data_IF_474173728988
#
_entry.id   IF_474173728988
#
_cell.length_a   1.000
_cell.length_b   1.000
_cell.length_c   1.000
_cell.angle_alpha   90.00
_cell.angle_beta   90.00
_cell.angle_gamma   90.00
#
_symmetry.space_group_name_H-M   'P 1'
#
loop_
_entity.id
_entity.type
_entity.pdbx_description
1 polymer ?
#
# COMPACT_ATOMS: atom_id res chain seq x y z
N UNK A 1 74.42 -19.68 7.34
CA UNK A 1 73.39 -20.08 8.23
C UNK A 1 72.14 -19.90 7.21
N UNK A 2 71.54 -21.15 7.68
CA UNK A 2 70.46 -22.07 7.93
C UNK A 2 69.19 -21.60 8.22
N UNK A 3 67.93 -21.80 7.27
CA UNK A 3 66.83 -21.98 7.91
C UNK A 3 65.92 -22.37 6.48
N UNK A 4 65.27 -23.33 6.39
CA UNK A 4 64.14 -24.22 5.78
C UNK A 4 62.80 -23.79 6.39
N UNK A 5 62.08 -23.59 5.33
CA UNK A 5 60.75 -23.56 5.93
C UNK A 5 59.60 -24.58 5.10
N UNK A 6 58.93 -25.62 5.73
CA UNK A 6 58.20 -26.61 4.56
C UNK A 6 57.25 -26.19 4.10
N UNK A 7 56.55 -27.02 3.11
CA UNK A 7 55.99 -27.36 2.31
C UNK A 7 54.38 -27.34 3.06
N UNK A 8 53.48 -26.47 3.56
CA UNK A 8 52.65 -26.63 3.76
C UNK A 8 51.36 -26.63 2.74
N UNK A 9 51.07 -28.28 2.41
CA UNK A 9 49.63 -28.45 1.62
C UNK A 9 48.41 -28.17 2.33
N UNK A 10 47.66 -27.21 1.93
CA UNK A 10 46.56 -26.75 2.76
C UNK A 10 45.10 -27.52 1.44
N UNK A 11 44.51 -28.15 1.94
CA UNK A 11 43.65 -29.55 2.21
C UNK A 11 42.65 -28.38 1.40
N UNK A 12 42.21 -28.55 0.26
CA UNK A 12 40.55 -28.00 -0.13
C UNK A 12 39.92 -28.83 0.20
N UNK A 13 38.74 -28.18 1.51
CA UNK A 13 38.13 -29.00 2.47
C UNK A 13 36.62 -27.98 1.39
N UNK A 14 36.22 -29.17 0.93
CA UNK A 14 34.61 -28.96 -0.22
C UNK A 14 33.75 -29.13 1.01
N UNK A 15 33.61 -28.47 2.03
CA UNK A 15 32.28 -28.47 2.55
C UNK A 15 31.02 -27.86 2.73
N UNK A 16 30.52 -28.55 1.91
CA UNK A 16 29.08 -28.00 1.47
C UNK A 16 28.52 -27.76 2.85
N UNK A 17 28.14 -25.92 2.65
CA UNK A 17 27.28 -25.00 3.10
C UNK A 17 26.21 -24.11 2.52
N UNK A 18 25.01 -24.97 2.09
CA UNK A 18 23.76 -24.18 1.78
C UNK A 18 23.93 -23.65 2.52
N UNK A 19 23.90 -21.96 2.48
CA UNK A 19 23.34 -21.54 3.00
C UNK A 19 22.05 -21.35 2.37
N UNK A 20 20.90 -21.48 2.51
CA UNK A 20 19.42 -21.30 2.16
C UNK A 20 19.74 -19.77 2.11
N UNK A 21 19.39 -19.34 0.76
CA UNK A 21 19.04 -18.15 0.46
C UNK A 21 17.13 -17.93 1.01
N UNK A 22 16.98 -16.69 1.52
CA UNK A 22 16.18 -16.22 1.38
C UNK A 22 15.54 -16.07 0.80
N UNK A 23 14.06 -16.80 0.46
CA UNK A 23 13.53 -16.67 -0.86
C UNK A 23 13.27 -15.30 -1.17
N UNK A 24 13.54 -14.61 -1.30
CA UNK A 24 12.64 -13.80 -1.52
C UNK A 24 11.36 -13.73 -2.40
N UNK A 25 10.58 -13.81 -2.17
CA UNK A 25 9.16 -14.13 -2.64
C UNK A 25 9.12 -13.37 -3.65
N UNK A 26 8.73 -14.21 -5.06
CA UNK A 26 8.58 -12.46 -6.23
C UNK A 26 7.37 -12.13 -5.52
N UNK A 27 6.78 -11.40 -5.89
CA UNK A 27 5.61 -10.55 -5.57
C UNK A 27 5.38 -10.72 -6.96
N UNK A 28 4.83 -11.39 -7.81
CA UNK A 28 4.20 -11.05 -9.04
C UNK A 28 3.64 -9.83 -9.10
N UNK A 29 4.02 -8.44 -9.64
CA UNK A 29 3.63 -7.54 -10.21
C UNK A 29 1.86 -7.49 -9.98
N UNK A 30 1.36 -7.34 -9.41
CA UNK A 30 -0.20 -6.88 -9.12
C UNK A 30 -0.68 -5.87 -10.59
N UNK A 31 -0.91 -6.45 -11.73
CA UNK A 31 -1.48 -6.06 -13.02
C UNK A 31 -2.27 -4.45 -12.51
N UNK A 32 -2.05 -4.16 -13.58
CA UNK A 32 -2.09 -2.50 -13.47
C UNK A 32 -4.15 -2.06 -13.37
N UNK A 33 -4.19 -2.72 -12.83
CA UNK A 33 -5.78 -2.54 -12.56
C UNK A 33 -6.19 -0.86 -11.87
N UNK A 34 -7.05 0.04 -12.58
CA UNK A 34 -7.50 0.91 -11.54
C UNK A 34 -7.62 0.70 -10.46
N UNK A 35 -7.06 1.73 -9.04
CA UNK A 35 -7.58 1.43 -8.03
C UNK A 35 -9.22 1.16 -7.07
N UNK A 36 -8.97 0.45 -6.57
CA UNK A 36 -10.68 0.03 -6.11
C UNK A 36 -11.15 1.49 -5.15
N UNK A 37 -11.69 2.38 -5.49
CA UNK A 37 -12.22 3.62 -5.41
C UNK A 37 -13.98 3.52 -5.33
N UNK A 38 -14.82 3.43 -4.12
CA UNK A 38 -15.76 3.86 -3.82
C UNK A 38 -16.37 5.07 -2.90
N UNK A 39 -17.66 5.42 -3.75
CA UNK A 39 -18.14 6.91 -3.50
C UNK A 39 -19.28 6.84 -2.43
N UNK A 40 -19.18 7.28 -1.54
CA UNK A 40 -20.52 7.08 -0.74
C UNK A 40 -20.77 8.47 -0.47
N UNK A 41 -22.22 9.16 -0.08
CA UNK A 41 -22.36 9.85 0.11
C UNK A 41 -23.24 9.86 1.83
N UNK A 42 -22.43 10.94 2.84
CA UNK A 42 -22.87 11.16 3.91
C UNK A 42 -23.43 12.56 4.16
N UNK A 43 -24.88 12.10 4.34
CA UNK A 43 -26.13 13.32 5.21
C UNK A 43 -25.36 13.39 6.67
N UNK A 44 -25.07 14.69 7.32
CA UNK A 44 -24.22 15.44 8.23
C UNK A 44 -25.77 16.19 8.79
N UNK A 45 -25.72 15.11 10.28
CA UNK A 45 -26.32 16.30 11.00
C UNK A 45 -26.17 16.87 11.70
N UNK A 46 -24.75 16.85 11.77
CA UNK A 46 -23.86 17.93 12.50
C UNK A 46 -23.56 19.43 11.95
N UNK A 47 -23.57 19.09 10.68
CA UNK A 47 -23.10 20.49 9.61
C UNK A 47 -24.37 20.60 9.42
N UNK A 48 -25.63 19.95 8.95
CA UNK A 48 -26.65 20.55 7.92
C UNK A 48 -26.84 20.40 6.43
N UNK A 49 -25.52 19.47 6.06
CA UNK A 49 -25.38 19.07 4.92
C UNK A 49 -24.86 17.62 4.29
N UNK A 50 -25.05 17.62 3.09
CA UNK A 50 -24.45 16.50 2.60
C UNK A 50 -22.94 16.56 2.19
N UNK A 51 -22.08 15.43 1.67
CA UNK A 51 -20.61 15.38 1.73
C UNK A 51 -20.30 14.02 0.78
N UNK A 52 -19.75 14.39 -0.45
CA UNK A 52 -19.07 12.70 -0.44
C UNK A 52 -17.63 12.56 0.11
N UNK A 53 -18.29 11.20 0.48
CA UNK A 53 -16.95 10.11 1.27
C UNK A 53 -16.52 9.58 -0.13
N UNK A 54 -15.21 9.12 -0.37
CA UNK A 54 -14.20 8.32 -1.02
C UNK A 54 -13.68 7.18 -0.41
N UNK A 55 -13.98 5.93 -0.37
CA UNK A 55 -13.41 5.30 0.13
C UNK A 55 -12.70 4.56 -1.17
N UNK A 56 -10.88 4.37 -0.98
CA UNK A 56 -10.36 2.59 -1.53
C UNK A 56 -9.99 1.53 -0.64
N UNK A 57 -9.49 0.73 -1.02
CA UNK A 57 -9.98 -0.33 -0.58
C UNK A 57 -8.39 -0.90 -1.21
N UNK A 58 -7.89 -1.84 -0.37
CA UNK A 58 -6.26 -2.54 -0.72
C UNK A 58 -6.51 -3.50 -1.89
N UNK A 59 -5.68 -3.98 -2.94
CA UNK A 59 -5.89 -5.03 -3.01
C UNK A 59 -6.25 -6.23 -2.83
N UNK A 60 -7.03 -7.09 -3.48
CA UNK A 60 -7.66 -8.20 -2.51
C UNK A 60 -8.58 -8.37 -1.28
N UNK A 61 -9.43 -6.43 -1.07
CA UNK A 61 -10.13 -6.55 -0.21
C UNK A 61 -11.29 -7.73 -0.03
N UNK A 62 -11.71 -7.45 -1.24
CA UNK A 62 -13.25 -8.67 -1.63
C UNK A 62 -12.80 -9.86 -1.52
N UNK A 63 -11.38 -10.78 -1.45
CA UNK A 63 -11.24 -12.01 -1.54
C UNK A 63 -11.83 -12.59 -0.78
N UNK A 64 -12.18 -14.11 -0.99
CA UNK A 64 -12.52 -14.88 0.28
C UNK A 64 -11.70 -15.11 1.20
N UNK A 65 -10.39 -15.17 1.05
CA UNK A 65 -9.28 -14.87 1.74
C UNK A 65 -9.00 -13.61 2.60
N UNK A 66 -9.59 -12.40 2.24
CA UNK A 66 -9.31 -11.38 3.28
C UNK A 66 -10.84 -11.12 4.06
N UNK A 67 -11.63 -12.59 4.01
CA UNK A 67 -12.47 -12.56 4.97
C UNK A 67 -12.56 -12.43 6.12
N UNK A 68 -13.08 -11.50 6.52
CA UNK A 68 -12.76 -11.09 8.56
C UNK A 68 -11.43 -10.37 9.00
N UNK A 69 -10.56 -10.24 7.55
CA UNK A 69 -9.60 -9.21 8.24
C UNK A 69 -9.90 -7.76 8.35
N UNK A 70 -9.10 -7.34 9.19
CA UNK A 70 -9.36 -5.65 10.18
C UNK A 70 -8.01 -4.67 9.42
N UNK A 71 -8.92 -3.88 8.40
CA UNK A 71 -7.67 -3.10 7.93
C UNK A 71 -7.36 -1.55 9.08
N UNK A 72 -6.12 -0.92 9.12
CA UNK A 72 -6.35 0.13 9.72
C UNK A 72 -6.82 1.39 8.66
N UNK A 73 -7.48 2.11 9.06
CA UNK A 73 -8.14 3.13 8.25
C UNK A 73 -7.28 4.47 8.41
N UNK A 74 -6.81 5.30 7.68
CA UNK A 74 -6.63 6.24 7.27
C UNK A 74 -7.25 7.69 6.61
N UNK A 75 -8.07 8.53 7.69
CA UNK A 75 -8.86 9.47 7.29
C UNK A 75 -8.21 10.57 6.50
N UNK A 76 -8.50 11.46 5.56
CA UNK A 76 -7.86 12.50 5.32
C UNK A 76 -9.18 13.47 4.47
N UNK A 77 -8.65 14.65 4.68
CA UNK A 77 -9.53 15.31 4.42
C UNK A 77 -9.11 16.69 2.71
N UNK A 78 -10.08 17.12 2.46
CA UNK A 78 -9.92 17.53 1.19
C UNK A 78 -9.79 16.18 0.07
N UNK A 79 -11.00 15.24 0.24
CA UNK A 79 -10.76 13.75 -0.44
C UNK A 79 -11.22 14.18 -2.07
N UNK A 80 -11.32 15.55 -2.41
CA UNK A 80 -11.75 15.55 -3.96
C UNK A 80 -9.92 15.60 -4.36
N UNK A 81 -9.34 16.38 -3.90
CA UNK A 81 -7.81 16.28 -4.31
C UNK A 81 -6.68 15.34 -3.74
N UNK A 82 -7.25 14.95 -2.87
CA UNK A 82 -6.52 13.41 -2.53
C UNK A 82 -6.80 12.21 -3.41
N UNK A 83 -7.63 12.46 -3.88
CA UNK A 83 -8.26 11.09 -4.80
C UNK A 83 -8.17 11.55 -6.49
N UNK A 84 -7.74 12.98 -6.86
CA UNK A 84 -7.61 13.26 -7.72
C UNK A 84 -6.43 12.76 -8.58
N UNK A 85 -6.81 11.89 -10.04
CA UNK A 85 -5.29 11.71 -10.91
C UNK A 85 -4.40 12.98 -10.78
N UNK A 86 -4.97 13.93 -11.14
CA UNK A 86 -4.55 14.97 -11.37
C UNK A 86 -3.57 15.72 -10.50
N UNK A 87 -3.71 15.27 -8.93
CA UNK A 87 -3.00 16.01 -7.88
C UNK A 87 -2.84 15.16 -7.21
N UNK A 88 -2.93 14.60 -6.29
CA UNK A 88 -1.90 13.76 -5.08
C UNK A 88 -2.49 12.23 -5.54
N UNK A 89 -3.67 11.66 -6.59
CA UNK A 89 -3.62 10.19 -6.74
C UNK A 89 -3.78 9.25 -5.38
N UNK A 90 -3.43 9.43 -4.46
CA UNK A 90 -3.50 8.40 -3.47
C UNK A 90 -3.65 6.77 -3.74
N UNK A 91 -4.85 7.13 -4.27
CA UNK A 91 -5.24 5.25 -4.08
C UNK A 91 -4.09 4.47 -5.01
N UNK A 92 -3.42 5.16 -6.08
CA UNK A 92 -2.56 4.55 -6.90
C UNK A 92 -1.26 4.27 -6.34
N UNK A 93 -1.07 5.52 -5.82
CA UNK A 93 0.39 5.39 -4.58
C UNK A 93 0.30 4.48 -3.99
N UNK A 94 -0.85 4.15 -2.80
CA UNK A 94 -1.46 3.16 -2.08
C UNK A 94 -1.20 1.91 -2.53
N UNK A 95 -1.83 1.73 -3.89
CA UNK A 95 -1.10 0.29 -4.63
C UNK A 95 0.03 0.16 -4.51
N UNK A 96 0.62 0.79 -5.49
CA UNK A 96 2.21 0.60 -5.39
C UNK A 96 3.06 0.54 -4.04
N UNK A 97 2.61 1.06 -3.29
CA UNK A 97 3.43 1.02 -1.72
C UNK A 97 2.91 -0.38 -1.09
N UNK A 98 1.74 -0.60 -1.29
CA UNK A 98 1.09 -1.75 -0.77
C UNK A 98 2.07 -2.80 -1.77
N UNK A 99 2.08 -2.88 -2.81
CA UNK A 99 2.42 -3.92 -3.87
C UNK A 99 3.93 -4.39 -3.30
N UNK A 100 4.62 -3.12 -3.26
CA UNK A 100 6.21 -3.05 -2.73
C UNK A 100 6.11 -3.35 -1.09
N UNK A 101 4.96 -3.68 -0.56
CA UNK A 101 5.43 -4.24 1.14
C UNK A 101 6.07 -2.90 1.86
N UNK A 102 6.16 -1.53 1.51
CA UNK A 102 6.31 -0.51 2.14
C UNK A 102 5.23 0.05 3.10
N UNK A 103 3.99 -0.47 2.75
CA UNK A 103 2.96 0.30 3.87
C UNK A 103 2.14 -0.91 3.68
N UNK A 104 1.75 -1.64 5.06
CA UNK A 104 0.69 -2.39 5.06
C UNK A 104 -0.82 -1.95 4.53
N UNK A 105 -1.39 -3.16 3.96
CA UNK A 105 -2.89 -2.84 3.42
C UNK A 105 -3.74 -2.14 4.73
N UNK A 106 -4.09 -1.36 4.07
CA UNK A 106 -4.95 0.13 4.84
C UNK A 106 -6.48 0.46 3.85
N UNK A 107 -7.13 0.99 4.94
CA UNK A 107 -8.53 1.69 4.12
C UNK A 107 -8.24 3.13 3.77
N UNK A 108 -8.30 3.46 2.68
CA UNK A 108 -8.35 5.26 2.85
C UNK A 108 -9.63 5.78 2.94
N UNK A 109 -9.90 6.68 3.70
CA UNK A 109 -10.94 7.53 3.66
C UNK A 109 -11.13 8.93 3.24
N UNK A 110 -11.57 9.55 2.16
CA UNK A 110 -11.44 10.92 1.81
C UNK A 110 -12.58 11.41 2.39
N UNK A 111 -12.92 12.61 2.89
CA UNK A 111 -13.86 13.29 3.13
C UNK A 111 -13.59 14.87 1.98
N UNK A 112 -14.59 14.87 1.31
CA UNK A 112 -14.61 15.99 0.19
C UNK A 112 -15.02 17.20 0.91
N UNK A 113 -14.22 18.56 0.71
CA UNK A 113 -14.60 19.59 1.44
C UNK A 113 -15.79 20.28 0.98
N UNK A 114 -16.86 21.28 1.40
CA UNK A 114 -18.00 21.54 1.17
C UNK A 114 -18.30 22.06 0.21
N UNK A 115 -17.34 22.53 -0.61
CA UNK A 115 -17.62 23.63 -2.11
C UNK A 115 -17.81 22.26 -3.22
N UNK A 116 -17.02 21.13 -2.68
CA UNK A 116 -17.34 20.25 -3.86
C UNK A 116 -18.17 19.21 -4.64
N UNK A 117 -19.28 20.38 -4.33
CA UNK A 117 -21.03 19.86 -4.48
C UNK A 117 -21.84 20.55 -5.05
N UNK A 118 -22.32 20.23 -5.92
CA UNK A 118 -23.07 20.99 -6.87
C UNK A 118 -24.41 21.41 -6.05
N UNK A 119 -24.34 22.48 -5.55
CA UNK A 119 -25.54 23.70 -4.86
C UNK A 119 -25.16 23.79 -3.43
N UNK A 120 -23.79 23.59 -3.16
CA UNK A 120 -23.58 24.07 -1.85
C UNK A 120 -23.90 25.63 -1.48
N UNK A 121 -24.92 26.09 -0.44
CA UNK A 121 -24.69 27.45 0.03
C UNK A 121 -23.69 28.08 0.68
N UNK A 122 -22.77 27.62 0.78
CA UNK A 122 -21.58 28.16 1.05
C UNK A 122 -20.20 28.25 0.15
N UNK A 123 -19.75 29.21 0.29
CA UNK A 123 -18.92 29.37 -1.03
C UNK A 123 -17.38 28.60 -0.51
#
# INVERSE_FOLDING_TARGET
MSLHFPRALAVVCLCCTGAAQPAVAQTTPATSAKPDVRTLTLASKVFENTRTIRVYLPPGYDSSQAAGTRYPVLYMNDGFAVFAERSWDAPRQLDELIGAGAVRPLILVGIDNAASIPGAKNP
#
